data_IF_356829747957
#
_entry.id   IF_356829747957
#
_cell.length_a   1.000
_cell.length_b   1.000
_cell.length_c   1.000
_cell.angle_alpha   90.00
_cell.angle_beta   90.00
_cell.angle_gamma   90.00
#
_symmetry.space_group_name_H-M   'P 1'
#
loop_
_entity.id
_entity.type
_entity.pdbx_description
1 polymer ?
#
# COMPACT_ATOMS: atom_id res chain seq x y z
N UNK A 1 21.02 -25.16 18.11
CA UNK A 1 20.97 -23.88 18.16
C UNK A 1 20.29 -23.12 19.21
N UNK A 2 21.00 -22.60 20.39
CA UNK A 2 20.35 -22.09 21.86
C UNK A 2 19.89 -20.71 21.34
N UNK A 3 18.62 -20.91 21.93
CA UNK A 3 17.70 -19.36 21.91
C UNK A 3 17.70 -18.65 23.08
N UNK A 4 18.50 -19.08 24.12
CA UNK A 4 18.38 -18.27 25.47
C UNK A 4 18.54 -16.73 25.51
N UNK A 5 20.27 -16.66 24.81
CA UNK A 5 20.26 -15.29 25.15
C UNK A 5 19.38 -14.37 23.72
N UNK A 6 18.96 -15.01 22.73
CA UNK A 6 17.29 -14.10 22.47
C UNK A 6 16.58 -14.15 22.83
N UNK A 7 15.69 -14.79 23.47
CA UNK A 7 14.75 -14.71 24.54
C UNK A 7 14.62 -14.35 26.04
N UNK A 8 15.32 -13.92 26.82
CA UNK A 8 16.14 -13.34 27.70
C UNK A 8 16.40 -11.96 26.99
N UNK A 9 16.81 -11.51 26.09
CA UNK A 9 16.70 -9.94 25.28
C UNK A 9 15.21 -9.58 25.31
N UNK A 10 13.64 -10.19 25.20
CA UNK A 10 12.89 -9.69 25.01
C UNK A 10 12.43 -8.60 25.19
N UNK A 11 12.54 -8.46 26.58
CA UNK A 11 12.07 -6.90 26.99
C UNK A 11 13.08 -5.77 26.48
N UNK A 12 13.99 -5.85 26.22
CA UNK A 12 15.08 -4.81 25.24
C UNK A 12 14.09 -4.67 24.08
N UNK A 13 13.71 -6.24 23.01
CA UNK A 13 13.13 -6.07 21.54
C UNK A 13 12.07 -5.19 22.10
N UNK A 14 11.06 -5.39 22.74
CA UNK A 14 9.77 -5.04 23.45
C UNK A 14 10.04 -3.20 23.47
N UNK A 15 11.02 -2.76 24.20
CA UNK A 15 10.53 -1.98 24.14
C UNK A 15 11.54 -1.00 23.10
N UNK A 16 12.43 -1.20 22.03
CA UNK A 16 12.79 -0.84 21.01
C UNK A 16 11.60 -1.09 20.25
N UNK A 17 10.93 -1.87 20.04
CA UNK A 17 9.74 -2.06 18.96
C UNK A 17 8.55 -0.21 19.63
N UNK A 18 8.17 -0.18 20.76
CA UNK A 18 7.48 0.63 21.33
C UNK A 18 7.86 2.04 20.88
N UNK A 19 10.03 1.91 21.44
CA UNK A 19 10.11 3.83 21.48
C UNK A 19 10.08 3.70 19.57
N UNK A 20 10.58 2.45 18.75
CA UNK A 20 10.03 3.21 16.96
C UNK A 20 9.16 3.54 16.85
N UNK A 21 8.08 2.51 17.30
CA UNK A 21 6.65 3.05 16.65
C UNK A 21 6.38 4.54 17.16
N UNK A 22 6.97 5.03 18.17
CA UNK A 22 6.60 6.21 19.11
C UNK A 22 7.21 7.16 18.03
N UNK A 23 8.24 6.38 17.55
CA UNK A 23 9.48 8.00 17.05
C UNK A 23 8.31 7.61 15.66
N UNK A 24 8.15 6.93 15.00
CA UNK A 24 7.20 6.96 13.88
C UNK A 24 5.56 7.71 14.09
N UNK A 25 5.40 7.63 14.90
CA UNK A 25 3.84 8.20 15.00
C UNK A 25 3.82 9.52 15.68
N UNK A 26 4.93 10.23 16.24
CA UNK A 26 4.71 11.28 16.73
C UNK A 26 5.73 12.14 15.68
N UNK A 27 6.79 11.71 15.58
CA UNK A 27 8.13 12.62 14.51
C UNK A 27 7.59 13.00 13.45
N UNK A 28 7.00 11.89 12.59
CA UNK A 28 6.69 11.36 11.02
C UNK A 28 5.49 12.01 10.52
N UNK A 29 5.24 12.72 8.68
CA UNK A 29 3.87 12.88 8.92
C UNK A 29 3.16 12.01 8.45
N UNK A 30 1.81 11.77 8.17
CA UNK A 30 0.95 10.84 8.17
C UNK A 30 1.44 10.07 6.84
N UNK A 31 1.42 8.08 7.03
CA UNK A 31 2.45 8.04 5.70
C UNK A 31 1.11 7.06 4.99
N UNK A 32 0.24 7.48 4.60
CA UNK A 32 -0.34 7.93 3.08
C UNK A 32 0.17 7.10 2.22
N UNK A 33 -0.25 6.57 0.85
CA UNK A 33 0.67 6.42 -0.43
C UNK A 33 0.99 7.48 -0.89
N UNK A 34 1.69 7.85 -1.49
CA UNK A 34 2.54 8.89 -2.01
C UNK A 34 2.33 10.33 -1.46
N UNK A 35 2.43 10.25 -0.39
CA UNK A 35 2.64 11.42 0.84
C UNK A 35 4.14 11.88 1.11
N UNK A 36 4.22 13.17 1.45
CA UNK A 36 5.73 13.08 2.15
C UNK A 36 6.15 12.48 3.53
N UNK A 37 5.18 11.89 4.49
CA UNK A 37 5.46 11.08 5.68
C UNK A 37 5.70 9.88 5.00
N UNK A 38 5.07 9.28 4.07
CA UNK A 38 5.42 7.69 3.10
C UNK A 38 7.06 7.84 3.03
N UNK A 39 6.97 9.07 2.17
CA UNK A 39 8.79 8.84 1.56
C UNK A 39 9.91 9.39 2.85
N UNK A 40 9.60 10.07 4.03
CA UNK A 40 9.93 10.00 5.19
C UNK A 40 10.50 8.76 6.17
N UNK A 41 9.59 8.01 5.92
CA UNK A 41 9.55 6.85 6.25
C UNK A 41 10.30 5.88 6.06
N UNK A 42 10.31 5.67 4.57
CA UNK A 42 10.83 4.94 3.45
C UNK A 42 12.47 5.69 3.86
N UNK A 43 12.96 6.89 3.92
CA UNK A 43 14.38 6.92 4.16
C UNK A 43 14.82 6.82 5.33
N UNK A 44 14.13 6.92 6.14
CA UNK A 44 14.47 6.89 8.27
C UNK A 44 14.41 5.14 8.34
N UNK A 45 13.99 4.26 7.55
CA UNK A 45 13.72 2.81 7.06
C UNK A 45 14.90 2.60 6.55
N UNK A 46 15.45 3.00 5.69
CA UNK A 46 16.84 2.85 4.50
C UNK A 46 18.01 3.03 5.40
N UNK A 47 17.64 4.10 6.51
CA UNK A 47 19.06 4.86 7.58
C UNK A 47 19.50 3.35 8.61
N UNK A 48 17.90 3.14 9.35
CA UNK A 48 18.30 1.78 10.08
C UNK A 48 18.62 0.70 9.42
N UNK A 49 18.34 -0.03 8.59
CA UNK A 49 18.81 -0.32 7.87
C UNK A 49 20.08 -0.92 7.38
N UNK A 50 20.57 0.45 7.34
CA UNK A 50 22.37 0.76 6.87
C UNK A 50 23.15 0.83 8.03
N UNK A 51 22.52 1.23 8.86
CA UNK A 51 23.31 1.94 10.40
C UNK A 51 23.04 1.02 11.40
N UNK A 52 22.12 0.46 11.64
CA UNK A 52 21.53 -0.66 12.90
C UNK A 52 21.38 -2.10 12.46
N UNK A 53 21.49 -2.22 11.61
CA UNK A 53 20.90 -3.52 10.98
C UNK A 53 22.17 -4.30 10.18
N UNK A 54 23.43 -3.62 9.61
CA UNK A 54 24.00 -3.59 8.82
C UNK A 54 24.05 -3.93 6.95
N UNK A 55 22.98 -3.68 6.57
CA UNK A 55 23.01 -3.76 5.26
C UNK A 55 23.82 -3.18 4.28
N UNK A 56 24.58 -3.85 3.14
CA UNK A 56 25.65 -3.04 2.38
C UNK A 56 25.35 -1.92 1.87
N UNK A 57 23.71 -2.20 1.35
CA UNK A 57 22.51 -1.49 0.49
C UNK A 57 21.63 -1.44 1.23
N UNK A 58 20.84 -0.39 1.00
CA UNK A 58 19.70 0.39 1.23
C UNK A 58 19.00 1.67 0.88
N UNK A 59 18.28 0.89 -0.33
CA UNK A 59 17.67 2.27 -1.39
C UNK A 59 16.23 2.32 -1.10
N UNK A 60 16.01 3.75 -1.52
CA UNK A 60 14.21 4.47 -1.22
C UNK A 60 14.37 4.51 -2.82
N UNK A 61 13.24 3.59 -3.47
CA UNK A 61 12.92 3.53 -4.78
C UNK A 61 11.72 4.29 -5.39
N UNK A 62 11.60 5.18 -5.93
CA UNK A 62 10.29 5.92 -6.23
C UNK A 62 9.59 4.93 -7.58
N UNK A 63 7.85 5.29 -7.41
CA UNK A 63 7.08 4.53 -8.62
C UNK A 63 5.85 5.00 -8.77
N UNK A 64 5.07 4.78 -9.22
CA UNK A 64 3.86 5.66 -9.65
C UNK A 64 3.15 4.85 -9.55
N UNK A 65 2.05 5.89 -8.85
CA UNK A 65 0.85 4.75 -8.50
C UNK A 65 -0.24 5.78 -8.37
N UNK A 66 -1.64 4.93 -8.29
CA UNK A 66 -3.11 5.97 -7.84
C UNK A 66 -3.90 5.35 -7.33
N UNK A 67 -3.53 6.06 -5.54
CA UNK A 67 -3.67 5.07 -4.21
C UNK A 67 -4.97 5.32 -4.47
N UNK A 68 -6.03 6.57 -4.51
CA UNK A 68 -7.17 6.67 -4.86
C UNK A 68 -8.04 5.41 -5.68
N UNK A 69 -7.68 4.76 -6.90
CA UNK A 69 -8.19 3.66 -7.94
C UNK A 69 -9.09 2.64 -7.15
N UNK A 70 -7.57 2.07 -5.63
CA UNK A 70 -8.14 0.69 -5.07
C UNK A 70 -8.98 0.88 -4.23
N UNK A 71 -10.14 1.71 -3.81
CA UNK A 71 -11.17 1.70 -3.31
C UNK A 71 -12.45 2.60 -4.07
N UNK A 72 -11.51 3.62 -5.28
CA UNK A 72 -12.62 4.39 -5.88
C UNK A 72 -13.00 3.44 -6.91
N UNK A 73 -12.70 2.25 -7.47
CA UNK A 73 -13.62 1.36 -7.98
C UNK A 73 -14.98 1.37 -7.73
N UNK A 74 -15.20 1.26 -6.33
CA UNK A 74 -16.15 1.39 -5.92
C UNK A 74 -17.43 2.06 -6.18
N UNK A 75 -17.07 3.34 -6.54
CA UNK A 75 -18.07 4.74 -6.86
C UNK A 75 -18.46 4.19 -8.05
N UNK A 76 -17.43 3.36 -9.04
CA UNK A 76 -17.91 3.38 -10.81
C UNK A 76 -19.45 2.13 -10.60
N UNK A 77 -18.75 1.36 -9.86
CA UNK A 77 -19.69 0.21 -9.52
C UNK A 77 -21.61 0.64 -8.94
N UNK A 78 -20.89 1.01 -7.90
CA UNK A 78 -22.34 1.66 -6.85
C UNK A 78 -23.00 2.50 -7.94
N UNK A 79 -22.08 3.40 -8.38
CA UNK A 79 -23.31 3.94 -9.50
C UNK A 79 -23.93 3.57 -10.21
N UNK A 80 -23.13 2.01 -11.61
CA UNK A 80 -23.89 1.76 -12.36
C UNK A 80 -24.98 0.95 -11.61
N UNK A 81 -24.92 0.36 -10.61
CA UNK A 81 -25.93 -0.63 -10.04
C UNK A 81 -27.23 0.52 -9.77
N UNK A 82 -27.37 1.32 -9.16
CA UNK A 82 -28.03 2.15 -8.47
C UNK A 82 -28.93 2.98 -10.28
N UNK A 83 -28.21 3.35 -11.08
CA UNK A 83 -28.70 3.75 -12.46
C UNK A 83 -28.90 2.54 -12.90
N UNK A 84 -29.02 1.52 -12.96
CA UNK A 84 -29.49 0.47 -13.63
C UNK A 84 -30.72 -0.45 -13.11
N UNK A 85 -31.18 -0.20 -11.65
CA UNK A 85 -32.00 -0.25 -11.23
C UNK A 85 -33.58 0.63 -11.64
N UNK A 86 -33.08 2.42 -11.53
CA UNK A 86 -33.96 3.42 -11.83
C UNK A 86 -34.65 3.07 -13.53
N UNK A 87 -33.02 2.56 -14.27
CA UNK A 87 -33.34 2.68 -15.77
C UNK A 87 -34.25 1.09 -16.13
N UNK A 88 -34.54 -0.14 -15.19
CA UNK A 88 -34.81 -0.99 -15.50
C UNK A 88 -36.22 -0.87 -16.45
N UNK A 89 -36.75 0.51 -15.54
CA UNK A 89 -38.51 -0.05 -15.97
C UNK A 89 -38.27 0.58 -17.45
N UNK A 90 -37.65 1.38 -18.01
CA UNK A 90 -37.29 2.04 -19.18
C UNK A 90 -37.09 1.76 -20.45
N UNK A 91 -35.72 1.64 -19.47
CA UNK A 91 -34.43 1.37 -20.74
C UNK A 91 -33.98 -0.05 -20.06
N UNK A 92 -34.70 -1.33 -20.16
CA UNK A 92 -33.67 -2.57 -19.45
C UNK A 92 -32.50 -2.91 -20.12
N UNK A 93 -32.10 -3.19 -21.45
CA UNK A 93 -30.94 -2.91 -22.01
C UNK A 93 -29.58 -2.45 -21.64
N UNK A 94 -30.44 -0.79 -21.36
CA UNK A 94 -29.03 -0.35 -20.52
C UNK A 94 -28.68 -0.66 -19.16
N UNK A 95 -29.41 -1.29 -18.27
CA UNK A 95 -29.89 -1.46 -17.17
C UNK A 95 -28.82 -2.79 -17.24
N UNK A 96 -28.85 -3.90 -18.36
CA UNK A 96 -27.71 -5.38 -18.17
C UNK A 96 -26.83 -4.22 -18.63
N UNK A 97 -26.30 -3.44 -19.53
CA UNK A 97 -24.81 -3.06 -19.66
C UNK A 97 -24.51 -2.71 -18.41
N UNK A 98 -25.21 -1.86 -18.28
CA UNK A 98 -24.57 -0.90 -16.85
C UNK A 98 -23.99 -2.09 -15.41
N UNK A 99 -24.73 -3.11 -15.95
CA UNK A 99 -24.36 -4.38 -14.64
C UNK A 99 -23.34 -4.91 -14.62
N UNK A 100 -23.19 -5.56 -16.37
CA UNK A 100 -21.97 -6.24 -16.93
C UNK A 100 -20.74 -5.41 -17.02
N UNK A 101 -20.82 -4.08 -17.52
CA UNK A 101 -19.72 -3.11 -17.11
C UNK A 101 -19.17 -2.92 -15.48
N UNK A 102 -20.40 -2.91 -14.48
CA UNK A 102 -19.82 -2.78 -13.02
C UNK A 102 -19.18 -4.41 -13.03
N UNK A 103 -19.91 -5.21 -13.31
CA UNK A 103 -18.91 -6.74 -12.87
C UNK A 103 -17.53 -6.80 -13.89
N UNK A 104 -17.50 -6.32 -14.90
CA UNK A 104 -16.27 -6.30 -15.42
C UNK A 104 -14.80 -5.63 -14.64
N UNK A 105 -15.42 -3.85 -14.33
CA UNK A 105 -14.53 -3.33 -13.17
C UNK A 105 -13.92 -4.46 -11.81
N UNK A 106 -15.27 -5.08 -11.22
CA UNK A 106 -15.11 -5.48 -10.07
C UNK A 106 -13.83 -6.71 -10.50
N UNK A 107 -14.27 -7.24 -11.89
CA UNK A 107 -13.01 -8.85 -11.98
C UNK A 107 -11.97 -7.78 -12.49
N UNK A 108 -11.66 -7.36 -13.25
CA UNK A 108 -10.47 -6.71 -13.92
C UNK A 108 -9.72 -5.82 -12.87
N UNK A 109 -10.35 -4.75 -12.14
CA UNK A 109 -9.69 -4.35 -10.77
C UNK A 109 -9.22 -4.58 -9.83
N UNK A 110 -10.64 -5.88 -8.95
CA UNK A 110 -10.11 -6.34 -7.77
C UNK A 110 -9.77 -8.13 -7.96
N UNK A 111 -10.34 -8.84 -9.16
CA UNK A 111 -10.20 -10.00 -9.36
C UNK A 111 -8.63 -10.41 -9.95
N UNK A 112 -8.32 -9.44 -11.42
CA UNK A 112 -7.30 -9.83 -11.91
C UNK A 112 -5.74 -8.26 -11.29
N UNK A 113 -6.66 -7.62 -10.57
CA UNK A 113 -5.66 -6.00 -10.03
C UNK A 113 -5.04 -5.37 -11.30
N UNK A 114 -5.56 -5.80 -12.70
CA UNK A 114 -5.59 -4.57 -13.50
C UNK A 114 -5.71 -3.38 -13.29
N UNK A 115 -5.20 -2.29 -13.67
CA UNK A 115 -5.32 -0.39 -13.56
C UNK A 115 -6.44 -0.59 -14.58
N UNK A 116 -7.62 -0.97 -14.44
CA UNK A 116 -8.47 -0.52 -15.16
C UNK A 116 -9.39 0.64 -15.15
N UNK A 117 -9.89 1.21 -13.85
CA UNK A 117 -9.58 3.21 -13.44
C UNK A 117 -8.93 3.52 -13.12
N UNK A 118 -7.97 3.58 -12.98
CA UNK A 118 -6.93 3.85 -12.24
C UNK A 118 -6.44 5.81 -12.74
N UNK A 119 -6.89 5.78 -14.12
CA UNK A 119 -6.65 6.91 -15.00
C UNK A 119 -7.60 8.05 -14.96
N UNK A 120 -8.62 7.83 -13.63
CA UNK A 120 -9.53 8.46 -13.03
C UNK A 120 -9.09 9.00 -11.66
N UNK A 121 -7.81 8.79 -11.25
CA UNK A 121 -7.42 9.02 -10.17
C UNK A 121 -6.22 9.62 -10.39
N UNK A 122 -5.98 10.78 -8.98
CA UNK A 122 -4.49 11.82 -9.63
C UNK A 122 -3.36 10.45 -9.28
N UNK A 123 -2.39 11.11 -10.44
CA UNK A 123 -0.70 9.91 -10.08
C UNK A 123 0.30 10.65 -9.41
N UNK A 124 0.38 9.90 -8.17
CA UNK A 124 1.01 10.48 -7.32
C UNK A 124 2.29 9.61 -7.03
N UNK A 125 3.53 9.71 -6.61
CA UNK A 125 4.85 9.21 -6.63
C UNK A 125 5.07 8.03 -4.92
N UNK A 126 4.87 7.05 -4.85
CA UNK A 126 5.12 6.39 -4.02
C UNK A 126 6.48 5.79 -3.84
N UNK A 127 7.09 5.05 -2.80
CA UNK A 127 8.59 4.86 -2.31
C UNK A 127 8.52 3.02 -1.63
N UNK A 128 9.16 2.74 -2.19
CA UNK A 128 9.46 1.70 -1.45
C UNK A 128 11.29 1.28 -1.29
N UNK A 129 11.23 1.06 0.24
CA UNK A 129 12.93 0.35 0.18
C UNK A 129 13.19 -0.85 0.10
N UNK A 130 14.33 -1.05 -0.41
CA UNK A 130 14.91 -2.60 -0.93
C UNK A 130 16.49 -2.33 -0.11
N UNK A 131 16.72 -3.44 0.44
CA UNK A 131 18.09 -3.38 1.45
C UNK A 131 18.88 -4.63 0.82
N UNK A 132 19.95 -5.16 0.73
CA UNK A 132 20.80 -6.14 0.87
C UNK A 132 22.05 -5.92 1.98
N UNK A 133 21.39 -7.22 2.24
CA UNK A 133 22.27 -7.91 3.63
C UNK A 133 23.05 -9.17 3.18
N UNK A 134 24.36 -8.74 2.67
CA UNK A 134 25.34 -9.80 2.46
C UNK A 134 25.43 -11.27 3.70
N UNK A 135 25.15 -12.13 3.26
CA UNK A 135 25.59 -13.65 4.27
C UNK A 135 27.15 -13.48 4.34
N UNK A 136 27.25 -13.69 5.48
CA UNK A 136 28.67 -13.41 5.94
C UNK A 136 29.57 -14.89 6.37
N UNK A 137 28.39 -15.69 5.56
CA UNK A 137 28.87 -17.20 6.40
C UNK A 137 28.65 -17.60 7.40
N UNK A 138 28.63 -18.43 7.75
CA UNK A 138 29.23 -19.27 9.17
C UNK A 138 30.74 -19.54 8.95
#
# INVERSE_FOLDING_TARGET
MDLKPLIDKKDEAAKYMIDEITHICKDMDTRSPGTKGEKEACEYMAKVLKEDCGCERADVESFKENPGSFFGWIYFTITFVLLAIALYFVAPIISLILIVAGLAIVFLQFGLYKKCVDRFFPELTGHNVTAVKKCTGE
#
